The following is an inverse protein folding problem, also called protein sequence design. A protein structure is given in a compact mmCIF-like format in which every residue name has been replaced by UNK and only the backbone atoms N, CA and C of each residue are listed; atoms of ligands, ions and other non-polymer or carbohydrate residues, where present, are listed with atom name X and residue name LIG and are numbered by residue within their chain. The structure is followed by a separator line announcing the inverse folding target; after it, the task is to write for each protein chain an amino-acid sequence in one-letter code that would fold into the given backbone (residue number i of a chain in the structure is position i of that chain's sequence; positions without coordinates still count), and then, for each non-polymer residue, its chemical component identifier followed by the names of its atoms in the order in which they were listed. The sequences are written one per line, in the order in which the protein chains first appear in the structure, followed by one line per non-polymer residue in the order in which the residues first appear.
data_IF_188381615064
#
_entry.id   IF_188381615064
#
_cell.length_a   1.000
_cell.length_b   1.000
_cell.length_c   1.000
_cell.angle_alpha   90.00
_cell.angle_beta   90.00
_cell.angle_gamma   90.00
#
_symmetry.space_group_name_H-M   'P 1'
#
loop_
_entity.id
_entity.type
_entity.pdbx_description
1 polymer ?
#
# COMPACT_ATOMS: atom_id res chain seq x y z
N UNK A 1 -24.01 6.32 -2.41
CA UNK A 1 -22.58 5.54 -2.27
C UNK A 1 -22.29 5.69 -3.96
N UNK A 2 -22.77 5.00 -4.59
CA UNK A 2 -22.48 5.14 -6.28
C UNK A 2 -21.30 5.90 -6.32
N UNK A 3 -21.33 7.61 -6.19
CA UNK A 3 -20.59 8.62 -6.21
C UNK A 3 -19.52 8.52 -5.12
N UNK A 4 -19.42 8.00 -4.44
CA UNK A 4 -18.23 7.90 -3.28
C UNK A 4 -17.31 6.50 -4.21
N UNK A 5 -17.92 5.62 -4.37
CA UNK A 5 -17.16 4.65 -5.54
C UNK A 5 -16.29 4.97 -6.65
N UNK A 6 -17.23 5.69 -7.42
CA UNK A 6 -17.01 6.60 -8.47
C UNK A 6 -15.39 7.48 -8.07
N UNK A 7 -15.56 8.47 -7.26
CA UNK A 7 -14.64 9.16 -6.37
C UNK A 7 -13.26 8.46 -6.78
N UNK A 8 -13.27 7.09 -5.17
CA UNK A 8 -12.51 6.34 -5.23
C UNK A 8 -11.65 5.71 -6.12
N UNK A 9 -12.37 4.72 -7.02
CA UNK A 9 -12.02 4.54 -8.45
C UNK A 9 -11.49 5.44 -9.34
N UNK A 10 -11.62 6.74 -9.45
CA UNK A 10 -10.73 7.65 -10.21
C UNK A 10 -9.69 8.13 -9.01
N UNK A 11 -9.99 7.92 -8.03
CA UNK A 11 -8.59 8.65 -6.99
C UNK A 11 -7.24 7.77 -6.78
N UNK A 12 -7.27 6.73 -7.74
CA UNK A 12 -5.94 5.60 -8.41
C UNK A 12 -5.28 6.12 -9.21
N UNK A 13 -6.04 7.34 -10.46
CA UNK A 13 -4.70 7.91 -10.99
C UNK A 13 -4.20 8.88 -10.44
N UNK A 14 -4.82 10.02 -9.63
CA UNK A 14 -3.50 10.70 -8.39
C UNK A 14 -2.71 10.15 -7.37
N UNK A 15 -3.47 9.18 -7.14
CA UNK A 15 -2.70 7.87 -6.12
C UNK A 15 -0.73 7.55 -7.19
N UNK A 16 -1.87 7.25 -8.06
CA UNK A 16 -0.26 6.64 -8.65
C UNK A 16 0.55 7.80 -8.97
N UNK A 17 0.09 8.82 -9.46
CA UNK A 17 1.15 9.54 -9.69
C UNK A 17 1.92 10.49 -8.50
N UNK A 18 0.97 10.47 -7.74
CA UNK A 18 2.32 10.92 -6.37
C UNK A 18 3.27 9.80 -6.22
N UNK A 19 2.74 8.51 -6.50
CA UNK A 19 4.05 7.62 -5.61
C UNK A 19 5.19 7.49 -6.69
N UNK A 20 4.81 7.69 -8.06
CA UNK A 20 5.43 7.97 -9.13
C UNK A 20 6.57 9.43 -8.83
N UNK A 21 6.20 10.35 -8.73
CA UNK A 21 6.44 11.67 -8.24
C UNK A 21 7.86 11.37 -7.02
N UNK A 22 6.72 10.72 -6.21
CA UNK A 22 7.81 10.66 -4.33
C UNK A 22 9.02 9.67 -5.32
N UNK A 23 8.99 8.60 -6.06
CA UNK A 23 9.82 7.79 -6.31
C UNK A 23 11.36 8.60 -6.90
N UNK A 24 11.01 9.84 -7.06
CA UNK A 24 12.20 10.24 -7.99
C UNK A 24 13.23 11.24 -6.60
N UNK A 25 12.52 10.47 -5.75
CA UNK A 25 13.10 11.56 -4.53
C UNK A 25 13.42 10.48 -3.23
N UNK A 26 14.42 9.78 -3.66
CA UNK A 26 14.92 8.58 -2.40
C UNK A 26 15.37 8.95 -0.94
N UNK A 27 15.84 10.19 -1.12
CA UNK A 27 16.31 10.90 0.24
C UNK A 27 15.30 11.58 0.98
N UNK A 28 14.18 11.90 0.77
CA UNK A 28 13.01 12.26 1.11
C UNK A 28 11.74 11.04 1.80
N UNK A 29 11.82 9.59 1.22
CA UNK A 29 11.71 8.65 1.08
C UNK A 29 12.59 7.88 2.12
N UNK A 30 13.91 8.08 2.48
CA UNK A 30 14.41 7.75 3.32
C UNK A 30 14.24 8.46 5.04
N UNK A 31 14.59 9.63 4.70
CA UNK A 31 14.29 10.32 5.79
C UNK A 31 12.78 11.06 6.22
N UNK A 32 12.06 11.34 5.38
CA UNK A 32 10.66 11.09 6.43
C UNK A 32 9.52 10.19 6.33
N UNK A 33 9.86 9.04 5.08
CA UNK A 33 8.87 8.43 5.01
C UNK A 33 9.47 7.30 5.95
N UNK A 34 10.90 6.72 5.57
CA UNK A 34 11.20 5.30 6.63
C UNK A 34 11.84 5.33 7.96
N UNK A 35 11.82 6.45 7.79
CA UNK A 35 12.96 6.90 9.18
C UNK A 35 11.76 7.67 10.27
N UNK A 36 10.56 8.07 10.18
CA UNK A 36 9.80 8.36 10.83
C UNK A 36 8.13 8.01 10.39
N UNK A 37 7.44 8.05 9.75
CA UNK A 37 6.16 7.94 9.52
C UNK A 37 5.91 6.45 9.19
N UNK A 38 7.11 5.30 8.51
CA UNK A 38 6.96 3.92 8.56
C UNK A 38 7.01 3.51 10.20
N UNK A 39 7.82 3.63 11.16
CA UNK A 39 8.60 3.94 12.13
C UNK A 39 7.25 3.50 13.21
N UNK A 40 6.16 4.49 12.90
CA UNK A 40 5.04 4.52 13.95
C UNK A 40 4.22 3.27 13.23
N UNK A 41 3.95 3.44 11.80
CA UNK A 41 3.09 2.29 11.35
C UNK A 41 3.36 0.99 11.39
N UNK A 42 4.56 0.61 11.13
CA UNK A 42 4.88 -0.67 11.58
C UNK A 42 5.08 -0.97 13.23
N UNK A 43 5.21 -0.09 13.88
CA UNK A 43 5.23 -0.36 15.45
C UNK A 43 3.73 -0.57 15.74
N UNK A 44 2.80 0.26 15.41
CA UNK A 44 1.65 -0.10 15.70
C UNK A 44 0.58 -1.16 15.06
N UNK A 45 1.32 -1.56 14.22
CA UNK A 45 0.75 -3.12 13.01
C UNK A 45 1.77 -4.11 13.99
N UNK A 46 3.14 -4.51 14.49
CA UNK A 46 3.22 -5.05 15.11
C UNK A 46 2.79 -5.16 16.14
N UNK A 47 2.40 -4.14 17.12
CA UNK A 47 1.87 -4.10 18.33
C UNK A 47 0.40 -4.73 18.57
N UNK A 48 -0.39 -5.15 17.14
CA UNK A 48 -1.39 -6.04 17.30
C UNK A 48 -1.14 -7.38 16.90
N UNK A 49 -0.17 -7.41 16.20
CA UNK A 49 0.48 -9.09 15.82
C UNK A 49 1.02 -9.83 16.64
N UNK A 50 2.03 -8.82 17.59
CA UNK A 50 2.26 -9.71 18.52
C UNK A 50 1.74 -10.87 19.27
N UNK A 51 0.65 -10.22 19.68
CA UNK A 51 -0.69 -11.34 20.74
C UNK A 51 -0.83 -12.69 20.01
N UNK A 52 -0.44 -12.86 18.62
CA UNK A 52 -1.13 -13.29 17.58
C UNK A 52 -0.01 -14.57 17.09
N UNK A 53 -0.46 -15.88 16.85
CA UNK A 53 0.90 -16.88 16.47
C UNK A 53 0.78 -17.08 15.30
N UNK A 54 0.70 -16.22 14.19
CA UNK A 54 0.55 -16.29 13.04
C UNK A 54 0.10 -14.91 12.07
N UNK A 55 0.88 -14.71 11.17
CA UNK A 55 0.66 -13.85 10.14
C UNK A 55 -0.56 -12.93 9.84
N UNK A 56 -0.95 -11.98 10.37
CA UNK A 56 -2.23 -11.58 10.15
C UNK A 56 -2.47 -11.46 8.80
N UNK A 57 -1.58 -10.74 8.34
CA UNK A 57 -1.52 -10.85 7.09
C UNK A 57 -1.88 -11.73 6.23
N UNK A 58 -1.61 -13.24 6.48
CA UNK A 58 -2.40 -14.19 5.32
C UNK A 58 -3.24 -14.65 5.66
N UNK A 59 -3.81 -14.22 6.62
CA UNK A 59 -5.31 -14.54 6.98
C UNK A 59 -6.00 -12.73 6.49
N UNK A 60 -5.56 -11.71 6.23
CA UNK A 60 -5.83 -11.15 5.89
C UNK A 60 -6.21 -10.93 4.14
N UNK A 61 -4.79 -11.53 3.68
CA UNK A 61 -4.81 -12.00 2.06
C UNK A 61 -5.90 -13.16 1.95
N UNK A 62 -6.30 -13.67 3.06
CA UNK A 62 -6.99 -15.44 2.15
C UNK A 62 -8.54 -14.90 2.14
N UNK A 63 -8.99 -13.77 3.30
CA UNK A 63 -9.84 -13.22 3.50
C UNK A 63 -10.53 -12.63 2.59
N UNK A 64 -9.75 -11.44 2.28
CA UNK A 64 -9.78 -10.54 0.97
C UNK A 64 -9.76 -11.20 -0.58
N UNK A 65 -9.27 -12.04 -0.62
CA UNK A 65 -9.15 -13.31 -2.14
C UNK A 65 -10.31 -13.72 -2.25
N UNK A 66 -11.05 -14.34 -1.21
CA UNK A 66 -12.11 -15.46 -1.31
C UNK A 66 -13.35 -14.44 -1.52
N UNK A 67 -13.40 -13.53 -0.42
CA UNK A 67 -14.44 -12.11 -0.45
C UNK A 67 -15.00 -11.40 -2.06
N UNK A 68 -13.25 -10.98 -2.53
CA UNK A 68 -13.30 -10.41 -3.71
C UNK A 68 -13.86 -11.69 -4.70
N UNK A 69 -13.14 -12.47 -5.07
CA UNK A 69 -14.14 -13.69 -5.94
C UNK A 69 -15.20 -13.90 -5.97
N UNK A 70 -16.00 -14.17 -4.66
CA UNK A 70 -17.04 -14.64 -4.15
C UNK A 70 -17.94 -13.43 -4.48
N UNK A 71 -17.54 -12.43 -4.49
CA UNK A 71 -18.23 -10.57 -4.96
C UNK A 71 -18.39 -10.65 -6.42
N UNK A 72 -17.62 -10.53 -7.07
CA UNK A 72 -17.35 -10.78 -8.18
C UNK A 72 -18.32 -11.75 -9.21
N UNK A 73 -18.46 -12.90 -8.82
CA UNK A 73 -18.91 -13.81 -9.32
C UNK A 73 -20.18 -13.33 -9.15
N UNK A 74 -21.24 -12.82 -8.14
CA UNK A 74 -22.68 -12.61 -7.60
C UNK A 74 -22.41 -11.24 -8.57
N UNK A 75 -21.89 -10.16 -8.87
CA UNK A 75 -21.99 -9.01 -9.53
C UNK A 75 -21.44 -9.00 -10.93
N UNK A 76 -21.52 -10.53 -11.42
CA UNK A 76 -20.53 -10.11 -13.25
C UNK A 76 -21.74 -9.60 -14.07
N UNK A 77 -22.88 -10.52 -13.61
CA UNK A 77 -24.22 -9.93 -14.53
C UNK A 77 -24.78 -8.06 -14.57
N UNK A 78 -23.82 -7.33 -13.82
CA UNK A 78 -23.63 -5.94 -14.01
C UNK A 78 -22.29 -5.19 -14.26
N UNK A 79 -21.81 -5.70 -14.77
CA UNK A 79 -19.78 -4.97 -15.74
C UNK A 79 -19.64 -3.75 -15.28
N UNK A 80 -20.60 -2.61 -15.66
CA UNK A 80 -19.74 -1.37 -15.41
C UNK A 80 -19.98 -1.08 -14.08
N UNK A 81 -20.94 -1.68 -13.23
CA UNK A 81 -20.97 -1.05 -11.37
C UNK A 81 -19.65 -1.61 -10.98
N UNK A 82 -19.86 -3.12 -11.56
CA UNK A 82 -18.73 -4.00 -10.95
C UNK A 82 -17.04 -3.47 -11.38
N UNK A 83 -16.90 -3.09 -12.36
CA UNK A 83 -15.98 -1.92 -12.65
C UNK A 83 -15.15 -0.89 -12.16
N UNK A 84 -16.66 0.06 -11.85
CA UNK A 84 -16.38 1.02 -10.64
C UNK A 84 -15.90 0.61 -9.32
N UNK A 85 -16.57 -0.76 -9.12
CA UNK A 85 -16.61 -1.06 -7.11
C UNK A 85 -14.77 -2.12 -7.45
N UNK A 86 -14.60 -2.35 -8.60
CA UNK A 86 -13.18 -3.33 -8.68
C UNK A 86 -11.88 -2.11 -8.39
N UNK A 87 -12.16 -1.22 -9.44
CA UNK A 87 -11.17 0.32 -9.71
C UNK A 87 -10.97 0.98 -8.44
N UNK A 88 -12.36 1.29 -7.60
CA UNK A 88 -12.59 1.70 -5.94
C UNK A 88 -11.59 0.94 -5.14
N UNK A 89 -11.87 -0.19 -5.09
CA UNK A 89 -11.25 -1.26 -3.88
C UNK A 89 -9.83 -1.05 -4.37
N UNK A 90 -9.56 -1.27 -5.99
CA UNK A 90 -8.20 -1.45 -5.72
C UNK A 90 -7.55 0.12 -5.36
N UNK A 91 -7.93 0.90 -5.53
CA UNK A 91 -7.30 2.14 -5.10
C UNK A 91 -7.57 2.28 -3.55
N UNK A 92 -8.36 1.76 -2.80
CA UNK A 92 -8.12 1.67 -1.28
C UNK A 92 -6.89 0.77 -1.05
N UNK A 93 -6.64 -0.19 -1.46
CA UNK A 93 -5.48 -1.74 -1.32
C UNK A 93 -4.33 -0.47 -1.84
N UNK A 94 -4.28 0.24 -3.20
CA UNK A 94 -3.09 0.66 -3.42
C UNK A 94 -2.90 1.68 -2.39
N UNK A 95 -3.62 3.03 -1.94
CA UNK A 95 -3.61 3.70 -1.13
C UNK A 95 -2.86 3.12 0.11
N UNK A 96 -3.46 1.88 1.04
CA UNK A 96 -2.65 1.68 2.13
C UNK A 96 -1.42 0.72 2.36
N UNK A 97 -1.20 0.55 0.98
CA UNK A 97 -0.16 -0.55 0.59
C UNK A 97 0.93 0.24 0.75
N UNK A 98 0.99 1.29 -0.06
CA UNK A 98 1.84 2.60 -0.19
C UNK A 98 2.17 3.17 1.23
N UNK A 99 1.32 3.95 1.56
CA UNK A 99 1.58 4.50 2.80
C UNK A 99 1.96 3.69 3.87
N UNK A 100 1.39 2.22 4.07
CA UNK A 100 1.76 1.03 5.17
C UNK A 100 3.37 0.34 5.41
N UNK A 101 3.84 0.37 3.73
CA UNK A 101 5.00 0.06 3.00
C UNK A 101 5.63 0.25 1.87
N UNK A 102 4.62 0.39 1.22
CA UNK A 102 5.03 0.53 -0.42
C UNK A 102 6.02 1.56 -0.51
N UNK A 103 5.78 2.70 -0.04
CA UNK A 103 6.87 3.50 -0.58
C UNK A 103 8.90 3.31 -0.08
N UNK A 104 8.38 2.50 1.01
CA UNK A 104 9.86 1.71 1.41
C UNK A 104 10.87 1.28 0.03
N UNK A 105 9.74 1.06 -1.40
CA UNK A 105 10.46 0.40 -2.57
C UNK A 105 11.60 0.91 -3.06
N UNK A 106 11.49 3.04 -3.09
CA UNK A 106 11.94 3.30 -3.42
C UNK A 106 12.96 4.03 -2.49
N UNK A 107 13.49 3.81 -1.55
CA UNK A 107 14.18 4.36 -0.86
C UNK A 107 15.75 3.90 -1.28
N UNK A 108 16.46 4.49 -0.85
CA UNK A 108 18.22 4.49 -1.14
C UNK A 108 17.86 3.03 -1.09
N UNK A 109 18.96 2.66 -1.86
CA UNK A 109 19.43 1.38 -1.59
C UNK A 109 20.73 0.58 -0.70
N UNK A 110 20.52 -0.44 0.02
CA UNK A 110 21.21 -0.14 1.56
C UNK A 110 22.75 -0.47 0.74
N UNK A 111 23.21 -1.34 -0.34
CA UNK A 111 24.48 -0.92 -1.00
C UNK A 111 25.41 0.17 -1.07
N UNK A 112 24.56 1.46 -1.47
CA UNK A 112 24.79 2.32 -1.47
C UNK A 112 25.01 2.90 0.13
N UNK A 113 24.09 2.68 1.11
CA UNK A 113 23.97 2.91 2.18
C UNK A 113 25.15 2.77 2.66
N UNK A 114 26.09 1.30 2.64
CA UNK A 114 27.15 0.59 3.32
C UNK A 114 28.29 1.08 2.67
N UNK A 115 28.32 1.77 1.60
CA UNK A 115 29.56 2.07 0.94
C UNK A 115 29.56 3.79 1.99
N UNK A 116 28.98 4.67 1.83
CA UNK A 116 29.33 5.95 2.42
C UNK A 116 29.48 5.91 3.85
N UNK A 117 29.23 4.36 4.43
CA UNK A 117 30.06 4.41 6.18
C UNK A 117 31.54 4.02 5.92
N UNK A 118 31.72 3.37 4.91
CA UNK A 118 33.32 2.79 4.79
C UNK A 118 34.65 3.59 4.14
N UNK A 119 33.39 5.05 3.78
CA UNK A 119 34.18 5.86 3.32
C UNK A 119 35.09 7.39 4.27
N UNK A 120 33.97 7.51 5.63
CA UNK A 120 34.61 7.92 6.34
C UNK A 120 35.76 7.52 7.50
N UNK A 121 36.74 7.76 7.03
CA UNK A 121 38.15 7.57 7.68
C UNK A 121 38.94 8.92 7.10
#
# INVERSE_FOLDING_TARGET
MLKLKKILALSLIPQYLVVQFLSYYPDFIEIIYSNYIYVYISTFLRSISIKIPFAIGDIFYLFVSIFSIYWIVLNIKSPKKLFVEIFAGISVIYFFFNISWGLNYYRIPINKQIEDVNYSY
#
